data_IF_675444455572
#
_entry.id   IF_675444455572
#
_cell.length_a   1.000
_cell.length_b   1.000
_cell.length_c   1.000
_cell.angle_alpha   90.00
_cell.angle_beta   90.00
_cell.angle_gamma   90.00
#
_symmetry.space_group_name_H-M   'P 1'
#
loop_
_entity.id
_entity.type
_entity.pdbx_description
1 polymer ?
#
# COMPACT_ATOMS: atom_id res chain seq x y z
N UNK A 1 -42.22 -37.94 -1.13
CA UNK A 1 -40.81 -38.82 -1.37
C UNK A 1 -40.21 -37.82 -2.72
N UNK A 2 -39.60 -36.73 -1.92
CA UNK A 2 -38.23 -35.78 -3.38
C UNK A 2 -37.07 -36.79 -2.99
N UNK A 3 -36.25 -37.03 -4.32
CA UNK A 3 -35.16 -37.13 -4.16
C UNK A 3 -33.99 -36.30 -3.71
N UNK A 4 -33.33 -37.21 -2.78
CA UNK A 4 -31.86 -37.05 -2.30
C UNK A 4 -31.00 -36.58 -3.20
N UNK A 5 -30.30 -35.36 -3.44
CA UNK A 5 -29.26 -35.13 -3.94
C UNK A 5 -27.73 -36.41 -4.07
N UNK A 6 -27.17 -36.60 -4.75
CA UNK A 6 -26.32 -37.63 -5.01
C UNK A 6 -24.69 -36.66 -4.76
N UNK A 7 -24.37 -36.50 -3.66
CA UNK A 7 -23.19 -35.48 -3.30
C UNK A 7 -22.58 -36.54 -2.14
N UNK A 8 -21.60 -37.47 -2.22
CA UNK A 8 -20.50 -38.68 -1.93
C UNK A 8 -20.01 -37.53 -0.58
N UNK A 9 -20.64 -37.60 0.57
CA UNK A 9 -19.49 -36.66 1.47
C UNK A 9 -18.19 -37.84 1.16
N UNK A 10 -16.78 -37.67 0.58
CA UNK A 10 -15.74 -37.81 0.76
C UNK A 10 -15.21 -37.48 2.54
N UNK A 11 -14.83 -38.56 3.24
CA UNK A 11 -14.37 -38.20 4.27
C UNK A 11 -12.95 -37.97 3.28
N UNK A 12 -12.72 -36.37 3.69
CA UNK A 12 -10.99 -35.98 3.73
C UNK A 12 -10.60 -36.26 5.56
N UNK A 13 -9.75 -37.05 5.63
CA UNK A 13 -8.76 -37.06 6.67
C UNK A 13 -8.34 -35.61 7.14
N UNK A 14 -8.66 -35.38 8.38
CA UNK A 14 -8.59 -33.60 8.66
C UNK A 14 -7.29 -33.13 8.65
N UNK A 15 -7.41 -32.55 7.45
CA UNK A 15 -7.03 -31.58 6.66
C UNK A 15 -7.27 -29.97 7.06
N UNK A 16 -6.56 -30.04 7.99
CA UNK A 16 -6.50 -28.54 8.53
C UNK A 16 -6.42 -27.18 7.33
N UNK A 17 -7.56 -26.37 7.12
CA UNK A 17 -7.72 -25.97 5.64
C UNK A 17 -6.47 -24.85 5.99
N UNK A 18 -5.91 -24.78 4.45
CA UNK A 18 -4.70 -24.53 4.30
C UNK A 18 -4.67 -23.10 4.12
N UNK A 19 -4.34 -21.88 5.46
CA UNK A 19 -4.88 -20.79 4.75
C UNK A 19 -3.34 -20.15 4.56
N UNK A 20 -2.77 -19.29 3.45
CA UNK A 20 -1.33 -19.36 2.82
C UNK A 20 -1.63 -17.71 2.63
N UNK A 21 -0.63 -16.66 3.29
CA UNK A 21 -0.77 -15.54 3.04
C UNK A 21 0.47 -15.00 2.25
N UNK A 22 0.27 -14.50 1.20
CA UNK A 22 1.47 -13.97 0.22
C UNK A 22 1.72 -12.64 0.60
N UNK A 23 2.67 -12.49 1.40
CA UNK A 23 3.23 -11.42 1.53
C UNK A 23 4.93 -10.87 1.84
N UNK A 24 5.51 -9.61 1.55
CA UNK A 24 6.41 -9.67 1.60
C UNK A 24 7.34 -9.34 3.21
N UNK A 25 8.70 -9.87 3.30
CA UNK A 25 9.08 -9.54 5.11
C UNK A 25 8.69 -8.13 5.49
N UNK A 26 8.81 -8.52 6.58
CA UNK A 26 8.98 -6.62 6.97
C UNK A 26 7.21 -6.12 6.71
N UNK A 27 6.24 -6.01 6.15
CA UNK A 27 4.78 -5.73 5.78
C UNK A 27 4.08 -5.63 6.64
N UNK A 28 3.61 -4.44 7.26
CA UNK A 28 2.95 -3.97 7.95
C UNK A 28 1.32 -4.53 7.72
N UNK A 29 0.96 -4.49 7.09
CA UNK A 29 -0.18 -5.18 6.72
C UNK A 29 -0.35 -6.41 6.89
N UNK A 30 0.58 -7.25 6.33
CA UNK A 30 0.69 -8.77 6.91
C UNK A 30 0.39 -8.77 8.00
N UNK A 31 1.54 -8.30 9.12
CA UNK A 31 1.10 -7.85 10.82
C UNK A 31 -0.15 -8.10 11.34
N UNK A 32 -1.16 -6.90 10.66
CA UNK A 32 -2.59 -7.13 11.34
C UNK A 32 -2.92 -8.70 10.55
N UNK A 33 -2.94 -9.11 9.97
CA UNK A 33 -3.27 -10.45 9.71
C UNK A 33 -2.73 -11.48 10.57
N UNK A 34 -1.61 -11.40 10.68
CA UNK A 34 -0.80 -12.65 11.25
C UNK A 34 -1.02 -12.37 13.06
N UNK A 35 -0.92 -10.97 13.62
CA UNK A 35 -1.71 -10.68 14.93
C UNK A 35 -2.99 -11.00 15.15
N UNK A 36 -4.25 -11.06 14.56
CA UNK A 36 -5.57 -10.99 14.56
C UNK A 36 -5.36 -12.69 14.58
N UNK A 37 -4.52 -13.22 13.78
CA UNK A 37 -4.70 -14.51 13.09
C UNK A 37 -4.25 -15.15 14.57
N UNK A 38 -2.92 -14.82 15.08
CA UNK A 38 -2.44 -15.35 17.01
C UNK A 38 -3.56 -15.24 18.04
N UNK A 39 -4.43 -14.47 18.42
CA UNK A 39 -5.47 -13.90 18.80
C UNK A 39 -6.60 -14.46 18.38
N UNK A 40 -7.31 -15.00 17.25
CA UNK A 40 -7.90 -16.04 17.21
C UNK A 40 -7.48 -17.51 17.26
N UNK A 41 -6.45 -18.24 17.12
CA UNK A 41 -5.90 -19.31 17.13
C UNK A 41 -6.32 -19.73 15.66
N UNK A 42 -5.91 -18.90 14.63
CA UNK A 42 -6.14 -19.27 13.46
C UNK A 42 -4.48 -19.39 13.12
N UNK A 43 -4.51 -20.81 12.35
CA UNK A 43 -3.10 -20.86 11.54
C UNK A 43 -3.31 -20.21 10.31
N UNK A 44 -2.11 -19.15 10.10
CA UNK A 44 -1.24 -19.22 8.50
C UNK A 44 -0.14 -19.24 8.63
N UNK A 45 0.05 -19.71 7.16
CA UNK A 45 1.27 -20.15 6.64
C UNK A 45 1.77 -19.03 6.12
N UNK A 46 2.77 -18.47 5.76
CA UNK A 46 3.33 -17.61 4.78
C UNK A 46 3.95 -17.95 4.02
N UNK A 47 3.75 -17.47 2.67
CA UNK A 47 4.04 -17.77 1.32
C UNK A 47 5.47 -18.28 1.28
N UNK A 48 6.34 -19.20 0.68
CA UNK A 48 7.64 -19.55 0.87
C UNK A 48 8.30 -18.63 -0.71
N UNK A 49 9.05 -18.45 -0.22
CA UNK A 49 10.04 -17.46 -1.85
C UNK A 49 9.23 -16.61 -2.23
N UNK A 50 8.48 -15.64 -1.78
CA UNK A 50 7.54 -14.64 -2.38
C UNK A 50 8.40 -13.50 -1.99
N UNK A 51 8.83 -13.00 -3.54
CA UNK A 51 9.45 -12.05 -3.87
C UNK A 51 8.65 -10.53 -4.49
N UNK A 52 8.96 -9.42 -3.99
CA UNK A 52 8.44 -8.51 -3.83
C UNK A 52 8.69 -7.90 -5.46
N UNK A 53 7.74 -7.32 -6.38
CA UNK A 53 8.30 -7.17 -7.54
C UNK A 53 8.60 -8.00 -8.56
N UNK A 54 8.49 -9.61 -8.18
CA UNK A 54 8.30 -10.92 -9.24
C UNK A 54 7.07 -11.37 -8.84
N UNK A 55 7.43 -12.33 -7.42
CA UNK A 55 5.95 -13.15 -7.62
C UNK A 55 4.74 -12.10 -7.16
N UNK A 56 4.55 -10.99 -7.25
CA UNK A 56 3.45 -10.21 -7.53
C UNK A 56 2.84 -9.30 -8.69
N UNK A 57 3.67 -10.00 -9.28
CA UNK A 57 3.36 -9.51 -10.88
C UNK A 57 2.89 -10.89 -11.85
N UNK A 58 3.35 -12.37 -10.98
CA UNK A 58 2.62 -13.44 -12.03
C UNK A 58 1.27 -12.98 -12.29
N UNK A 59 1.08 -13.87 -14.16
CA UNK A 59 -0.49 -14.31 -13.89
C UNK A 59 -0.98 -14.84 -13.12
N UNK A 60 -0.82 -15.66 -12.12
CA UNK A 60 -1.09 -16.66 -11.27
C UNK A 60 -1.74 -15.34 -9.94
N UNK A 61 -0.21 -14.94 -9.78
CA UNK A 61 -0.98 -13.65 -8.21
C UNK A 61 -2.13 -12.46 -8.65
N UNK A 62 -1.75 -12.24 -10.13
CA UNK A 62 -2.61 -11.10 -10.89
C UNK A 62 -4.32 -11.71 -10.74
N UNK A 63 -4.44 -12.88 -10.81
CA UNK A 63 -5.72 -13.51 -10.80
C UNK A 63 -5.61 -13.30 -9.36
N UNK A 64 -5.37 -13.54 -8.02
CA UNK A 64 -5.73 -13.44 -7.24
C UNK A 64 -5.76 -12.03 -6.43
N UNK A 65 -5.09 -10.93 -7.26
CA UNK A 65 -5.46 -10.03 -6.53
C UNK A 65 -5.23 -8.57 -8.07
N UNK A 66 -6.06 -8.17 -8.69
CA UNK A 66 -6.25 -7.60 -9.82
C UNK A 66 -4.96 -6.52 -10.19
N UNK A 67 -4.81 -6.21 -8.54
CA UNK A 67 -3.95 -4.62 -8.60
C UNK A 67 -2.37 -5.02 -8.33
N UNK A 68 -2.32 -6.30 -7.99
CA UNK A 68 -0.83 -6.83 -7.75
C UNK A 68 -0.03 -6.35 -7.15
N UNK A 69 -0.95 -5.96 -5.57
CA UNK A 69 -0.75 -5.21 -4.00
C UNK A 69 -0.63 -6.86 -3.18
N UNK A 70 -0.15 -6.72 -2.05
CA UNK A 70 0.33 -7.24 -0.81
C UNK A 70 -0.44 -6.82 0.39
N UNK A 71 -1.02 -7.55 1.43
CA UNK A 71 -1.04 -8.97 1.48
C UNK A 71 -1.86 -9.41 0.32
N UNK A 72 -2.40 -11.00 0.26
CA UNK A 72 -3.09 -11.42 -0.35
C UNK A 72 -3.09 -13.27 0.40
N UNK A 73 -4.30 -13.65 1.01
CA UNK A 73 -4.79 -14.46 1.24
C UNK A 73 -5.68 -15.77 0.77
N UNK A 74 -4.47 -16.72 0.42
CA UNK A 74 -5.39 -17.93 -0.40
C UNK A 74 -6.11 -18.94 1.34
N UNK A 75 -7.35 -18.88 0.32
CA UNK A 75 -8.37 -19.85 1.46
C UNK A 75 -8.75 -20.91 0.56
N UNK A 76 -9.53 -21.69 1.01
CA UNK A 76 -9.76 -23.28 0.94
C UNK A 76 -11.50 -22.41 -0.36
N UNK A 77 -11.94 -21.72 0.01
CA UNK A 77 -13.15 -20.98 -0.80
C UNK A 77 -12.78 -19.94 -1.73
N UNK A 78 -11.27 -19.49 -2.00
CA UNK A 78 -11.02 -18.34 -2.82
C UNK A 78 -9.99 -17.68 -2.20
N UNK A 79 -9.00 -16.77 -3.13
CA UNK A 79 -8.51 -15.69 -2.79
C UNK A 79 -9.11 -14.19 -2.16
N UNK A 80 -8.24 -13.68 -0.95
CA UNK A 80 -8.68 -12.69 -0.54
C UNK A 80 -7.60 -11.46 -0.59
N UNK A 81 -7.72 -9.86 -1.38
CA UNK A 81 -7.07 -9.13 -0.89
C UNK A 81 -7.25 -8.05 0.20
N UNK A 82 -6.87 -7.23 0.04
CA UNK A 82 -7.31 -5.87 1.01
C UNK A 82 -6.81 -6.48 2.61
N UNK A 83 -5.59 -6.05 3.17
CA UNK A 83 -5.30 -6.40 4.59
C UNK A 83 -6.46 -5.92 5.81
N UNK A 84 -7.14 -5.16 5.25
CA UNK A 84 -7.80 -4.97 6.61
C UNK A 84 -9.49 -6.13 6.92
N UNK A 85 -9.97 -6.51 5.49
CA UNK A 85 -10.58 -7.33 4.56
C UNK A 85 -10.10 -8.99 5.15
N UNK A 86 -8.59 -9.12 4.38
CA UNK A 86 -7.86 -10.28 5.16
C UNK A 86 -8.00 -10.77 6.54
N UNK A 87 -8.05 -9.63 7.88
CA UNK A 87 -8.13 -9.67 8.99
C UNK A 87 -8.77 -10.08 9.40
N UNK A 88 -10.00 -9.52 9.45
CA UNK A 88 -11.52 -9.35 9.55
C UNK A 88 -12.31 -10.94 9.23
N UNK A 89 -11.65 -11.62 7.95
CA UNK A 89 -11.84 -12.91 7.68
C UNK A 89 -10.97 -13.67 8.06
N UNK A 90 -10.35 -13.46 8.81
CA UNK A 90 -9.80 -14.31 9.83
C UNK A 90 -10.01 -14.44 11.21
N UNK A 91 -10.29 -13.01 11.82
CA UNK A 91 -11.40 -12.96 12.88
C UNK A 91 -12.27 -13.87 12.77
N UNK A 92 -13.13 -13.81 12.01
CA UNK A 92 -14.45 -14.73 12.05
C UNK A 92 -14.55 -15.59 11.98
N UNK A 93 -13.28 -16.19 11.57
CA UNK A 93 -13.74 -17.34 11.05
C UNK A 93 -13.36 -19.05 12.54
N UNK A 94 -13.51 -18.03 13.14
CA UNK A 94 -14.17 -18.54 15.08
C UNK A 94 -15.06 -17.63 15.54
N UNK A 95 -16.05 -18.49 15.69
CA UNK A 95 -17.26 -18.30 16.85
C UNK A 95 -17.29 -17.59 17.64
N UNK A 96 -16.65 -17.85 18.67
CA UNK A 96 -16.16 -17.28 19.74
C UNK A 96 -14.75 -16.45 19.87
N UNK A 97 -14.98 -15.27 19.10
CA UNK A 97 -13.93 -14.28 18.82
C UNK A 97 -13.99 -12.99 19.30
N UNK A 98 -13.43 -12.69 20.61
CA UNK A 98 -13.48 -11.64 21.28
C UNK A 98 -13.34 -10.16 20.27
N UNK A 99 -12.19 -10.29 19.18
CA UNK A 99 -11.79 -8.96 18.90
C UNK A 99 -12.82 -7.91 18.20
N UNK A 100 -14.27 -8.42 18.13
CA UNK A 100 -15.38 -7.70 16.97
C UNK A 100 -15.96 -7.43 18.36
N UNK A 101 -15.77 -6.95 19.71
CA UNK A 101 -16.59 -7.08 21.03
C UNK A 101 -17.82 -7.68 20.89
N UNK A 102 -18.87 -7.26 21.56
CA UNK A 102 -19.96 -8.45 22.32
C UNK A 102 -21.46 -7.66 21.61
N UNK A 103 -21.12 -6.47 20.97
CA UNK A 103 -22.20 -5.89 20.32
C UNK A 103 -22.45 -4.74 19.39
N UNK A 104 -23.61 -4.68 18.54
CA UNK A 104 -23.83 -3.97 17.33
C UNK A 104 -23.26 -2.66 17.40
N UNK A 105 -23.16 -2.40 18.80
CA UNK A 105 -22.45 -1.04 18.82
C UNK A 105 -20.90 -0.71 18.92
N UNK A 106 -20.31 -2.14 19.68
CA UNK A 106 -18.62 -1.86 19.89
C UNK A 106 -18.28 -2.45 18.58
N UNK A 107 -19.40 -3.17 17.43
CA UNK A 107 -18.99 -3.65 16.00
C UNK A 107 -18.67 -2.44 15.77
N UNK A 108 -19.53 -1.43 15.61
CA UNK A 108 -19.92 -0.20 14.90
C UNK A 108 -18.75 0.75 15.27
N UNK A 109 -18.13 0.97 16.56
CA UNK A 109 -17.24 1.80 16.77
C UNK A 109 -15.50 0.82 16.62
N UNK A 110 -15.56 -0.48 16.36
CA UNK A 110 -13.85 -0.96 16.17
C UNK A 110 -14.14 -0.95 14.70
N UNK A 111 -15.04 -0.64 13.99
CA UNK A 111 -15.00 -0.03 12.76
C UNK A 111 -15.06 1.11 12.14
N UNK A 112 -15.09 2.09 12.83
CA UNK A 112 -15.12 3.40 12.94
C UNK A 112 -13.69 4.07 13.61
N UNK A 113 -12.98 3.00 14.24
CA UNK A 113 -11.31 2.81 14.77
C UNK A 113 -10.32 2.45 13.31
N UNK A 114 -11.11 1.47 12.72
CA UNK A 114 -10.51 0.52 11.44
C UNK A 114 -10.03 1.39 10.12
N UNK A 115 -11.40 2.70 9.87
CA UNK A 115 -11.70 3.18 8.73
C UNK A 115 -10.49 4.63 9.40
N UNK A 116 -10.88 5.04 10.41
CA UNK A 116 -9.98 5.85 11.16
C UNK A 116 -8.25 5.82 11.04
N UNK A 117 -8.32 4.89 11.33
CA UNK A 117 -6.65 4.43 11.12
C UNK A 117 -6.15 4.13 9.79
N UNK A 118 -7.21 3.66 8.95
CA UNK A 118 -6.37 3.61 7.26
C UNK A 118 -6.44 5.20 6.82
N UNK A 119 -7.43 6.29 7.36
CA UNK A 119 -8.03 7.11 6.11
C UNK A 119 -7.01 9.06 7.10
N UNK A 120 -6.72 8.51 8.37
CA UNK A 120 -6.13 9.48 9.50
C UNK A 120 -4.79 9.60 9.49
N UNK A 121 -4.41 8.13 10.05
CA UNK A 121 -2.97 7.83 10.69
C UNK A 121 -2.46 7.25 9.11
N UNK A 122 -2.81 6.10 9.07
CA UNK A 122 -1.63 5.25 7.76
C UNK A 122 -1.34 6.00 6.71
N UNK A 123 -2.45 7.09 5.95
CA UNK A 123 -2.23 7.63 4.82
C UNK A 123 -1.61 8.60 5.04
N UNK A 124 -1.51 9.24 6.23
CA UNK A 124 -0.56 10.55 6.41
C UNK A 124 0.64 10.33 7.29
N UNK A 125 0.86 8.61 7.58
CA UNK A 125 2.27 8.61 7.78
C UNK A 125 3.31 7.89 6.68
N UNK A 126 2.22 7.25 5.65
CA UNK A 126 2.99 6.44 4.18
C UNK A 126 2.91 7.95 3.42
N UNK A 127 2.38 9.25 3.53
CA UNK A 127 2.65 10.25 2.54
C UNK A 127 3.93 11.04 3.34
N UNK A 128 4.15 10.59 4.36
CA UNK A 128 5.56 11.40 5.13
C UNK A 128 6.91 10.51 4.86
N UNK A 129 6.41 9.06 4.89
CA UNK A 129 7.35 8.71 5.09
C UNK A 129 8.05 8.30 3.88
N UNK A 130 6.88 7.76 2.83
CA UNK A 130 6.97 6.58 1.59
C UNK A 130 8.61 7.35 0.51
N UNK A 131 8.13 9.49 0.15
CA UNK A 131 8.96 9.77 -0.16
C UNK A 131 10.76 9.96 0.50
N UNK A 132 10.49 10.21 1.51
CA UNK A 132 11.89 9.69 2.42
C UNK A 132 12.54 8.47 2.28
N UNK A 133 12.27 7.88 1.98
CA UNK A 133 12.43 6.22 1.40
C UNK A 133 12.36 5.84 0.25
N UNK A 134 12.56 7.29 -0.85
CA UNK A 134 12.34 7.02 -2.45
C UNK A 134 11.52 6.09 -2.80
N UNK A 135 9.77 6.14 -2.32
CA UNK A 135 9.03 5.15 -2.80
C UNK A 135 8.24 6.16 -3.35
N UNK A 136 8.57 7.95 -3.35
CA UNK A 136 8.16 8.45 -3.96
C UNK A 136 8.08 10.05 -4.46
N UNK A 137 7.82 10.82 -5.16
CA UNK A 137 8.46 12.27 -5.45
C UNK A 137 8.30 12.88 -3.53
N UNK A 138 9.32 13.34 -3.49
CA UNK A 138 9.71 13.94 -2.10
C UNK A 138 9.25 15.46 -2.66
N UNK A 139 8.29 16.25 -2.00
CA UNK A 139 7.91 17.80 -1.97
C UNK A 139 7.47 18.02 -0.51
N UNK A 140 8.23 19.26 -0.26
CA UNK A 140 8.29 19.99 1.13
C UNK A 140 6.95 20.34 1.26
N UNK A 141 6.52 20.86 0.79
CA UNK A 141 4.80 21.35 1.02
C UNK A 141 3.68 20.75 0.95
N UNK A 142 3.89 18.97 0.34
CA UNK A 142 3.39 17.77 0.68
C UNK A 142 3.67 17.11 2.16
N UNK A 143 4.88 16.98 2.39
CA UNK A 143 5.04 16.64 3.77
C UNK A 143 4.67 17.04 4.92
N UNK A 144 5.21 18.82 5.03
CA UNK A 144 4.26 19.53 5.88
C UNK A 144 2.62 19.27 6.30
N UNK A 145 1.82 19.23 4.54
CA UNK A 145 0.73 19.39 5.01
C UNK A 145 0.51 17.60 5.59
N UNK A 146 1.23 16.39 4.95
CA UNK A 146 0.97 15.09 5.26
C UNK A 146 1.13 15.24 7.44
N UNK A 147 1.84 15.93 7.71
CA UNK A 147 2.42 16.02 8.98
C UNK A 147 1.42 16.83 9.98
N UNK A 148 0.89 17.96 9.68
CA UNK A 148 -0.22 18.75 10.34
C UNK A 148 -1.61 18.22 9.82
N UNK A 149 -1.86 17.26 9.18
CA UNK A 149 -2.87 16.08 9.09
C UNK A 149 -2.78 14.73 9.96
N UNK A 150 -1.51 14.47 10.53
CA UNK A 150 -1.06 13.13 11.27
C UNK A 150 -1.36 13.83 12.65
N UNK A 151 -0.90 15.28 12.76
CA UNK A 151 -0.93 15.75 14.20
C UNK A 151 -2.08 15.64 14.83
N UNK A 152 -3.19 16.70 14.03
CA UNK A 152 -4.68 16.75 13.82
C UNK A 152 -5.29 15.00 14.46
N UNK A 153 -5.11 13.63 13.76
CA UNK A 153 -5.00 12.71 14.28
C UNK A 153 -5.11 11.94 15.28
N UNK A 154 -3.91 12.21 15.70
CA UNK A 154 -2.94 11.85 16.36
C UNK A 154 -3.43 12.57 17.71
N UNK A 155 -4.00 13.61 17.59
CA UNK A 155 -4.53 14.84 18.55
C UNK A 155 -6.28 13.85 19.04
N UNK A 156 -6.86 14.08 17.97
CA UNK A 156 -7.93 13.02 18.41
C UNK A 156 -7.75 11.57 18.92
N UNK A 157 -7.04 10.86 18.60
CA UNK A 157 -6.74 9.80 19.13
C UNK A 157 -6.20 9.81 20.63
N UNK A 158 -5.13 11.07 21.12
CA UNK A 158 -4.51 10.80 22.04
C UNK A 158 -6.03 11.65 23.09
N UNK A 159 -7.29 12.51 22.69
CA UNK A 159 -8.28 12.56 23.54
C UNK A 159 -8.83 11.60 23.66
N UNK A 160 -8.86 11.02 22.99
CA UNK A 160 -9.55 9.48 23.10
C UNK A 160 -8.97 8.31 24.23
N UNK A 161 -7.71 8.48 23.77
CA UNK A 161 -6.54 7.92 24.92
C UNK A 161 -6.67 8.26 26.06
N UNK A 162 -7.06 9.14 26.53
CA UNK A 162 -6.96 10.02 27.52
C UNK A 162 -7.53 9.04 28.86
N UNK A 163 -8.26 8.95 28.67
CA UNK A 163 -9.65 7.88 29.13
C UNK A 163 -9.70 6.49 29.22
N UNK A 164 -9.32 6.02 28.37
CA UNK A 164 -9.06 4.74 27.76
C UNK A 164 -7.90 3.53 27.49
N UNK A 165 -7.84 2.47 27.99
CA UNK A 165 -6.57 1.62 27.82
C UNK A 165 -6.62 0.85 26.20
N UNK A 166 -7.99 0.32 25.56
CA UNK A 166 -7.97 0.00 24.08
C UNK A 166 -8.95 1.03 23.52
N UNK A 167 -9.25 0.97 22.04
CA UNK A 167 -9.83 1.75 21.46
C UNK A 167 -11.65 1.45 21.60
N UNK A 168 -11.41 0.38 22.18
CA UNK A 168 -13.47 -0.44 22.45
C UNK A 168 -13.48 -0.95 23.53
N UNK A 169 -14.08 -0.58 24.34
CA UNK A 169 -14.29 -1.61 25.29
C UNK A 169 -13.09 -1.81 26.48
N UNK A 170 -12.70 -2.91 27.24
CA UNK A 170 -11.98 -3.31 28.40
C UNK A 170 -10.57 -4.02 28.11
N UNK A 171 -10.45 -4.73 26.61
CA UNK A 171 -9.36 -5.29 26.00
C UNK A 171 -9.69 -5.51 24.44
N UNK A 172 -8.36 -6.35 24.18
CA UNK A 172 -7.66 -5.88 22.76
C UNK A 172 -8.92 -6.38 21.16
N UNK A 173 -9.46 -5.65 20.61
CA UNK A 173 -9.81 -5.31 19.64
C UNK A 173 -9.17 -5.78 18.04
N UNK A 174 -9.50 -5.71 17.33
CA UNK A 174 -9.38 -5.73 15.74
C UNK A 174 -9.10 -4.36 15.50
N UNK A 175 -9.83 -3.26 16.17
CA UNK A 175 -9.32 -1.75 15.70
C UNK A 175 -7.98 -1.07 16.88
N UNK A 176 -7.57 -2.42 17.65
CA UNK A 176 -6.07 -2.49 18.19
C UNK A 176 -5.05 -2.71 17.44
N UNK A 177 -5.30 -3.85 16.98
CA UNK A 177 -4.22 -4.39 16.47
C UNK A 177 -4.00 -3.69 14.92
N UNK A 178 -4.93 -3.12 13.90
CA UNK A 178 -4.90 -2.60 12.75
C UNK A 178 -4.23 -0.99 13.10
N UNK A 179 -4.46 -0.47 14.14
CA UNK A 179 -4.18 0.59 14.64
C UNK A 179 -2.37 0.51 15.19
N UNK A 180 -2.32 -0.44 16.01
CA UNK A 180 -0.54 -0.16 16.24
C UNK A 180 -0.20 -0.99 15.05
N UNK A 181 -0.04 -1.63 13.91
CA UNK A 181 0.05 -1.88 13.19
C UNK A 181 0.74 -0.89 11.78
N UNK A 182 -0.46 0.54 11.99
CA UNK A 182 -0.62 1.44 10.76
C UNK A 182 0.15 2.47 11.69
N UNK A 183 0.35 2.64 13.29
CA UNK A 183 1.22 3.56 13.46
C UNK A 183 2.70 2.98 13.59
N UNK A 184 3.22 1.88 13.66
CA UNK A 184 4.54 0.70 13.67
C UNK A 184 5.33 1.85 12.64
N UNK A 185 5.08 1.69 11.45
CA UNK A 185 6.41 2.69 10.79
C UNK A 185 6.07 4.49 10.82
N UNK A 186 5.29 4.70 11.70
CA UNK A 186 5.38 5.76 12.13
C UNK A 186 6.69 6.35 13.25
N UNK A 187 6.32 5.17 14.12
CA UNK A 187 7.15 5.12 15.30
C UNK A 187 8.55 4.68 14.96
N UNK A 188 8.96 3.81 14.40
CA UNK A 188 10.47 3.05 13.70
C UNK A 188 11.13 4.64 12.99
N UNK A 189 10.64 5.06 12.36
CA UNK A 189 11.19 5.65 10.67
C UNK A 189 10.86 7.54 11.10
N UNK A 190 9.66 7.99 11.43
CA UNK A 190 9.63 9.67 11.26
C UNK A 190 8.91 10.05 12.90
N UNK A 191 8.45 9.30 13.56
CA UNK A 191 7.95 10.14 15.07
C UNK A 191 8.99 9.86 16.36
N UNK A 192 9.54 10.84 16.05
CA UNK A 192 10.61 11.14 17.42
C UNK A 192 10.41 10.97 18.67
N UNK A 193 10.92 10.90 19.77
CA UNK A 193 10.33 11.19 21.01
C UNK A 193 9.88 12.29 21.45
N UNK A 194 10.86 13.61 20.45
CA UNK A 194 10.24 15.24 20.59
C UNK A 194 8.82 15.57 19.74
N UNK A 195 8.55 15.06 18.76
CA UNK A 195 7.25 14.87 17.95
C UNK A 195 6.14 13.98 18.35
N UNK A 196 6.31 13.17 19.68
CA UNK A 196 4.97 12.24 20.31
C UNK A 196 5.59 13.14 21.53
N UNK A 197 5.81 13.73 22.35
CA UNK A 197 5.46 14.53 23.38
C UNK A 197 4.68 15.28 23.47
N UNK A 198 3.96 15.50 22.22
CA UNK A 198 2.57 16.34 22.16
C UNK A 198 1.62 15.57 22.07
N UNK A 199 1.27 14.04 22.34
CA UNK A 199 0.42 13.01 22.12
C UNK A 199 0.66 12.00 23.47
N UNK A 200 1.27 12.29 24.58
CA UNK A 200 1.99 10.97 25.50
C UNK A 200 0.81 9.87 25.67
N UNK A 201 -0.75 9.94 25.61
CA UNK A 201 -1.72 8.63 25.56
C UNK A 201 -1.48 8.09 24.54
N UNK A 202 -1.64 8.44 23.41
CA UNK A 202 -1.12 7.58 22.44
C UNK A 202 0.57 6.81 22.21
N UNK A 203 1.70 7.44 22.46
CA UNK A 203 2.83 6.71 22.85
C UNK A 203 2.60 5.87 23.91
N UNK A 204 1.82 6.15 25.64
CA UNK A 204 1.46 4.90 25.78
C UNK A 204 0.54 3.58 25.68
N UNK A 205 -0.31 3.90 25.03
CA UNK A 205 -1.12 2.85 23.80
C UNK A 205 -0.59 2.35 22.95
N UNK A 206 0.71 3.08 22.40
CA UNK A 206 1.36 2.02 21.36
C UNK A 206 2.39 1.19 21.95
N UNK A 207 3.14 1.53 22.90
CA UNK A 207 3.80 0.56 23.53
C UNK A 207 3.27 -0.32 24.58
N UNK A 208 1.82 -0.22 24.53
CA UNK A 208 1.00 -1.35 25.47
C UNK A 208 0.25 -2.01 24.66
N UNK A 209 0.94 -1.99 23.53
CA UNK A 209 0.02 -2.90 22.36
C UNK A 209 1.37 -3.42 21.61
N UNK A 210 2.44 -2.98 21.33
CA UNK A 210 4.03 -4.00 20.67
C UNK A 210 4.40 -4.78 21.57
N UNK A 211 3.85 -4.61 22.84
CA UNK A 211 4.47 -5.43 24.08
C UNK A 211 3.58 -6.58 25.01
N UNK A 212 2.15 -6.44 23.79
CA UNK A 212 2.16 -7.55 24.35
C UNK A 212 2.24 -8.90 23.40
N UNK A 213 2.32 -10.10 24.08
CA UNK A 213 3.03 -11.59 23.88
C UNK A 213 2.53 -11.70 22.00
N UNK A 214 1.28 -11.46 21.75
CA UNK A 214 0.85 -11.95 20.58
C UNK A 214 1.65 -10.65 19.47
N UNK A 215 1.65 -9.50 19.91
CA UNK A 215 2.38 -8.73 19.00
C UNK A 215 3.90 -8.83 18.62
N UNK A 216 4.41 -9.19 20.00
CA UNK A 216 6.38 -9.15 20.12
C UNK A 216 6.14 -10.52 19.50
N UNK A 217 5.54 -11.26 19.38
CA UNK A 217 5.60 -12.73 18.40
C UNK A 217 6.00 -12.55 17.10
N UNK A 218 5.48 -11.57 16.64
CA UNK A 218 5.13 -10.84 14.91
C UNK A 218 6.08 -9.83 14.47
N UNK A 219 6.06 -8.57 15.31
CA UNK A 219 6.60 -8.08 15.12
C UNK A 219 8.13 -7.81 15.57
N UNK A 220 8.29 -8.48 16.74
CA UNK A 220 9.73 -8.47 17.46
C UNK A 220 9.73 -7.04 18.14
N UNK A 221 11.34 -6.38 18.95
CA UNK A 221 11.65 -5.52 19.62
C UNK A 221 11.41 -4.47 18.45
N UNK A 222 10.36 -3.67 18.91
CA UNK A 222 10.06 -1.98 18.14
C UNK A 222 10.93 -1.24 18.86
N UNK A 223 11.77 -0.59 17.82
CA UNK A 223 12.63 0.95 18.35
C UNK A 223 11.74 1.92 17.84
N UNK A 224 11.79 3.28 18.81
CA UNK A 224 11.57 4.01 18.04
C UNK A 224 12.47 4.65 17.66
N UNK A 225 11.87 5.97 16.13
CA UNK A 225 12.85 6.55 15.85
C UNK A 225 13.50 7.77 16.99
N UNK A 226 15.22 7.45 16.95
CA UNK A 226 15.70 8.49 17.55
C UNK A 226 16.03 10.28 16.20
N UNK A 227 15.59 9.85 15.49
CA UNK A 227 15.45 11.37 14.16
C UNK A 227 14.95 10.27 13.06
N UNK A 228 14.11 11.88 12.23
CA UNK A 228 13.27 11.60 11.29
C UNK A 228 14.39 10.97 10.38
N UNK A 229 14.04 10.02 9.41
CA UNK A 229 15.17 9.19 8.42
C UNK A 229 15.19 10.29 7.74
N UNK A 230 16.78 10.59 6.75
CA UNK A 230 16.84 11.22 5.17
C UNK A 230 16.28 11.06 4.75
N UNK A 231 16.09 12.04 3.73
CA UNK A 231 15.50 11.48 2.25
C UNK A 231 16.66 10.95 1.29
N UNK A 232 16.26 9.79 1.00
CA UNK A 232 16.64 8.87 -0.15
C UNK A 232 16.76 9.41 -1.63
N UNK A 233 17.76 9.18 -1.75
CA UNK A 233 18.12 10.04 -3.22
C UNK A 233 17.01 8.92 -4.53
N UNK A 234 15.69 9.69 -4.39
CA UNK A 234 14.87 9.42 -5.95
C UNK A 234 14.91 8.34 -6.78
N UNK A 235 14.46 6.96 -6.42
CA UNK A 235 14.93 6.09 -7.44
C UNK A 235 14.01 6.61 -8.92
N UNK A 236 14.68 6.87 -9.83
CA UNK A 236 14.07 7.51 -10.89
C UNK A 236 12.56 6.90 -11.31
N UNK A 237 11.29 7.96 -11.36
CA UNK A 237 10.51 7.10 -11.63
C UNK A 237 9.89 7.41 -13.04
N UNK A 238 10.90 5.95 -13.71
CA UNK A 238 10.61 6.03 -15.48
C UNK A 238 8.72 6.26 -15.25
N UNK A 239 8.36 7.65 -15.99
CA UNK A 239 6.95 7.38 -16.08
C UNK A 239 6.70 6.86 -17.45
N UNK A 240 5.57 5.90 -17.68
CA UNK A 240 5.95 4.86 -18.95
C UNK A 240 5.76 5.44 -19.74
N UNK A 241 6.47 5.59 -20.78
CA UNK A 241 6.31 6.22 -22.14
C UNK A 241 5.07 5.96 -22.54
N UNK A 242 4.05 5.93 -23.29
CA UNK A 242 3.57 6.03 -24.18
C UNK A 242 3.31 4.65 -24.76
N UNK A 243 2.15 3.72 -24.71
CA UNK A 243 2.88 2.68 -25.78
C UNK A 243 2.52 2.82 -26.94
N UNK A 244 3.56 3.20 -27.95
CA UNK A 244 3.40 3.01 -29.49
C UNK A 244 2.60 2.10 -29.88
N UNK A 245 1.18 2.85 -30.70
CA UNK A 245 0.84 1.87 -31.51
C UNK A 245 0.72 0.95 -32.35
N UNK A 246 0.64 -0.43 -31.90
CA UNK A 246 0.84 -1.80 -32.48
C UNK A 246 0.25 -1.37 -34.48
N UNK A 247 0.63 -1.32 -35.19
CA UNK A 247 -0.23 -1.77 -36.73
C UNK A 247 0.50 -2.84 -37.68
N UNK A 248 -0.49 -3.57 -38.34
CA UNK A 248 -0.44 -4.82 -37.70
C UNK A 248 0.49 -5.61 -39.39
N UNK A 249 0.46 -7.11 -39.16
CA UNK A 249 1.12 -7.97 -39.98
C UNK A 249 1.06 -7.81 -40.96
N UNK A 250 1.67 -8.09 -42.12
CA UNK A 250 1.63 -8.63 -43.12
C UNK A 250 3.31 -9.43 -43.47
N UNK A 251 2.63 -11.23 -43.62
CA UNK A 251 4.39 -11.93 -44.07
C UNK A 251 3.70 -12.46 -45.12
N UNK A 252 4.01 -13.39 -46.08
CA UNK A 252 5.65 -13.73 -46.05
C UNK A 252 6.71 -13.43 -47.60
N UNK A 253 7.60 -13.44 -47.68
CA UNK A 253 8.46 -15.10 -48.41
C UNK A 253 9.81 -14.84 -48.36
N UNK A 254 10.51 -16.14 -48.36
CA UNK A 254 11.76 -16.66 -48.99
C UNK A 254 13.04 -15.96 -48.01
N UNK A 255 13.38 -17.04 -47.99
CA UNK A 255 14.48 -17.48 -47.53
C UNK A 255 16.02 -17.39 -48.47
N UNK A 256 17.06 -17.48 -47.15
CA UNK A 256 18.12 -18.42 -47.22
C UNK A 256 19.39 -17.90 -47.79
N UNK A 257 20.50 -17.87 -46.49
CA UNK A 257 21.96 -17.70 -46.60
C UNK A 257 22.74 -16.47 -47.09
N UNK A 258 23.87 -15.91 -46.81
CA UNK A 258 25.42 -16.57 -46.25
C UNK A 258 26.42 -15.71 -45.26
N UNK A 259 26.60 -15.87 -44.75
CA UNK A 259 27.59 -15.81 -44.29
C UNK A 259 29.20 -15.93 -44.23
N UNK A 260 29.98 -14.47 -44.44
CA UNK A 260 31.97 -14.50 -44.30
C UNK A 260 31.79 -13.84 -45.96
N UNK A 261 32.82 -12.45 -46.01
CA UNK A 261 34.13 -12.59 -45.30
C UNK A 261 34.68 -11.42 -45.22
N UNK A 262 35.36 -10.63 -44.47
CA UNK A 262 36.32 -9.60 -44.33
C UNK A 262 37.31 -9.35 -45.35
N UNK A 263 38.24 -8.67 -45.25
CA UNK A 263 38.98 -7.21 -44.93
C UNK A 263 39.82 -6.15 -45.61
N UNK A 264 39.92 -5.06 -45.52
CA UNK A 264 41.06 -4.18 -45.65
C UNK A 264 40.35 -2.91 -46.02
N UNK A 265 40.54 -1.21 -46.31
CA UNK A 265 41.58 -0.93 -45.00
C UNK A 265 41.73 0.54 -45.61
N UNK A 266 42.15 1.26 -44.34
CA UNK A 266 42.81 3.21 -44.35
C UNK A 266 41.34 4.25 -44.89
N UNK A 267 41.54 5.26 -43.60
CA UNK A 267 41.38 6.53 -43.58
C UNK A 267 40.98 7.15 -45.09
N UNK A 268 40.07 8.44 -44.81
CA UNK A 268 40.37 9.73 -44.00
C UNK A 268 38.77 10.91 -43.77
N UNK A 269 39.29 11.52 -43.30
CA UNK A 269 38.16 12.69 -42.80
C UNK A 269 37.62 13.25 -43.94
N UNK A 270 36.20 13.87 -43.03
CA UNK A 270 35.85 14.86 -43.39
C UNK A 270 34.45 15.36 -43.02
N UNK A 271 33.96 16.29 -42.90
CA UNK A 271 32.89 16.67 -41.73
C UNK A 271 31.76 17.07 -42.17
N UNK A 272 30.49 16.63 -41.49
CA UNK A 272 29.15 16.56 -41.93
C UNK A 272 28.73 17.27 -40.42
N UNK A 273 27.07 17.96 -41.31
CA UNK A 273 26.72 19.23 -40.68
C UNK A 273 25.46 18.37 -40.08
N UNK A 274 25.09 19.47 -39.07
CA UNK A 274 23.78 18.38 -38.00
C UNK A 274 22.60 18.75 -38.59
N UNK A 275 22.39 17.45 -38.86
CA UNK A 275 20.23 17.02 -39.10
C UNK A 275 19.76 17.69 -38.29
N UNK A 276 18.99 18.38 -39.26
CA UNK A 276 17.18 19.18 -38.87
C UNK A 276 16.41 18.11 -37.63
N UNK A 277 16.34 19.23 -36.27
CA UNK A 277 15.32 18.54 -35.73
C UNK A 277 13.61 18.23 -36.19
N UNK A 278 13.38 17.15 -35.61
CA UNK A 278 11.73 17.04 -36.38
C UNK A 278 10.67 17.77 -35.60
N UNK A 279 9.96 18.35 -36.67
CA UNK A 279 8.83 19.02 -35.83
C UNK A 279 7.91 18.89 -35.37
N UNK A 280 7.54 19.75 -33.80
CA UNK A 280 6.70 19.26 -32.95
C UNK A 280 5.22 18.96 -33.22
N UNK A 281 4.85 18.01 -32.98
CA UNK A 281 3.44 17.74 -33.32
C UNK A 281 2.61 19.18 -32.99
N UNK A 282 2.89 19.72 -31.79
CA UNK A 282 2.28 20.97 -31.32
C UNK A 282 1.99 22.01 -32.47
N UNK A 283 3.21 21.78 -32.97
CA UNK A 283 3.38 23.31 -34.73
C UNK A 283 1.90 23.09 -35.77
N UNK A 284 1.49 22.11 -35.49
CA UNK A 284 0.42 22.08 -36.64
C UNK A 284 -1.35 22.10 -36.24
N UNK A 285 -1.21 22.49 -35.13
CA UNK A 285 -2.51 22.52 -34.40
C UNK A 285 -2.59 23.95 -34.80
N UNK A 286 -4.24 24.73 -34.90
CA UNK A 286 -4.69 25.51 -35.15
C UNK A 286 -4.35 26.80 -34.32
N UNK A 287 -4.72 28.18 -34.64
CA UNK A 287 -4.07 28.73 -33.22
C UNK A 287 -4.93 28.49 -32.51
N UNK A 288 -4.82 29.14 -30.88
CA UNK A 288 -5.74 28.82 -29.92
C UNK A 288 -6.87 30.04 -30.30
N UNK A 289 -8.35 29.67 -30.27
CA UNK A 289 -9.33 30.41 -30.06
C UNK A 289 -9.04 31.85 -28.94
N UNK A 290 -8.37 31.03 -27.85
CA UNK A 290 -8.42 31.66 -26.17
C UNK A 290 -7.73 33.14 -26.34
N UNK A 291 -8.61 33.74 -26.23
CA UNK A 291 -7.83 35.09 -26.04
C UNK A 291 -7.44 35.53 -24.69
N UNK A 292 -6.16 35.53 -24.37
CA UNK A 292 -5.69 35.51 -23.15
C UNK A 292 -5.93 37.24 -22.68
N UNK A 293 -5.75 37.90 -23.29
CA UNK A 293 -6.64 39.20 -22.34
C UNK A 293 -7.85 39.16 -22.12
N UNK A 294 -8.63 38.91 -22.80
CA UNK A 294 -10.04 38.79 -22.56
C UNK A 294 -10.35 37.83 -21.01
N UNK A 295 -9.18 37.06 -20.85
CA UNK A 295 -9.22 36.14 -19.48
C UNK A 295 -8.48 36.79 -18.51
N UNK A 296 -7.50 37.58 -18.75
CA UNK A 296 -7.14 38.43 -18.18
C UNK A 296 -8.20 39.59 -17.14
N UNK A 297 -8.65 39.96 -18.59
CA UNK A 297 -9.59 41.06 -17.66
C UNK A 297 -11.19 40.25 -17.19
N UNK A 298 -11.31 39.44 -17.09
CA UNK A 298 -12.42 38.27 -16.60
C UNK A 298 -12.29 38.08 -15.44
N UNK A 299 -10.59 37.67 -15.01
CA UNK A 299 -9.84 37.45 -13.67
C UNK A 299 -9.79 38.35 -13.01
N UNK A 300 -9.37 39.20 -13.71
CA UNK A 300 -8.88 40.34 -12.61
C UNK A 300 -10.49 41.36 -12.31
N UNK A 301 -11.74 40.96 -12.67
CA UNK A 301 -13.16 41.88 -12.31
C UNK A 301 -13.49 40.74 -11.23
N UNK A 302 -13.42 39.39 -11.20
CA UNK A 302 -14.32 38.63 -10.11
C UNK A 302 -12.82 38.13 -9.05
N UNK A 303 -11.85 38.98 -9.08
CA UNK A 303 -10.81 38.70 -7.58
C UNK A 303 -11.61 39.09 -6.68
N UNK A 304 -12.07 39.93 -6.21
CA UNK A 304 -12.73 40.81 -4.86
C UNK A 304 -14.29 40.23 -5.12
N UNK A 305 -14.91 38.82 -5.78
CA UNK A 305 -16.37 38.66 -5.38
C UNK A 305 -16.32 36.93 -4.83
N UNK A 306 -15.60 36.71 -4.06
CA UNK A 306 -15.50 35.45 -3.59
C UNK A 306 -15.76 35.58 -2.18
N UNK A 307 -16.55 35.90 -0.99
CA UNK A 307 -16.27 35.55 -0.34
C UNK A 307 -15.55 34.69 1.27
#
# INVERSE_FOLDING_TARGET
MLPRSPYKIHDRECDTPHNVLHAGEGNKNAFKVLIAAEYSGVQIELAQNFEMGVSNKTPEFIKMNPIGKVPVLETPDGPIFESNAIARYVTCSKSDNPLYGSSLMEYALIEQWIDFSLMEIDKNISRWLYPRLGYGLYLPPVEEAAISALKRALGALNTHLASNTFLVGHAVTLADIIMACNLSPGFSYVMTKTFMAEFPHVERYFWTMVNQPNFYKILGEVKQAEKVIPIAPSKKFVQPKEASKSKPKEEPKKEVKKEAEKPKAEAVEEEEAPKPKPKNPLDLLPPSKMILDDWKRLYSKYQDQFP
#
